data_IF_486435114081
#
_entry.id   IF_486435114081
#
_cell.length_a   1.000
_cell.length_b   1.000
_cell.length_c   1.000
_cell.angle_alpha   90.00
_cell.angle_beta   90.00
_cell.angle_gamma   90.00
#
_symmetry.space_group_name_H-M   'P 1'
#
loop_
_entity.id
_entity.type
_entity.pdbx_description
1 polymer ?
#
# COMPACT_ATOMS: atom_id res chain seq x y z
N UNK A 1 17.28 -6.39 0.31
CA UNK A 1 17.19 -5.99 1.26
C UNK A 1 16.45 -5.10 1.56
N UNK A 2 16.32 -4.58 2.53
CA UNK A 2 15.11 -3.85 2.71
C UNK A 2 13.96 -2.95 1.44
N UNK A 3 12.66 -2.59 1.53
CA UNK A 3 12.05 -1.85 0.54
C UNK A 3 11.30 -0.89 1.77
N UNK A 4 11.93 0.08 0.81
CA UNK A 4 11.01 1.49 1.76
C UNK A 4 9.19 1.25 0.82
N UNK A 5 8.25 1.77 1.71
CA UNK A 5 7.28 2.24 1.24
C UNK A 5 6.28 3.09 2.21
N UNK A 6 5.07 3.95 1.77
CA UNK A 6 4.42 4.89 1.90
C UNK A 6 2.60 4.52 1.60
N UNK A 7 1.93 3.65 2.64
CA UNK A 7 0.60 3.55 2.16
C UNK A 7 -0.24 4.95 2.43
N UNK A 8 -1.25 5.12 1.47
CA UNK A 8 -2.14 6.55 1.64
C UNK A 8 -3.09 5.49 1.15
N UNK A 9 -4.26 6.19 2.14
CA UNK A 9 -5.76 5.79 1.96
C UNK A 9 -6.75 7.17 1.41
N UNK A 10 -7.18 7.70 0.47
CA UNK A 10 -7.89 8.82 0.21
C UNK A 10 -7.70 9.97 0.56
N UNK A 11 -5.64 9.76 -0.21
CA UNK A 11 -4.48 10.83 0.01
C UNK A 11 -4.16 11.41 1.54
N UNK A 12 -4.43 10.28 2.45
CA UNK A 12 -3.59 10.25 3.54
C UNK A 12 -3.29 9.31 3.71
N UNK A 13 -1.33 9.89 4.42
CA UNK A 13 -0.60 8.92 5.00
C UNK A 13 -1.16 7.90 6.17
N UNK A 14 -1.50 6.53 5.57
CA UNK A 14 -1.65 5.68 7.08
C UNK A 14 -0.56 5.26 7.59
N UNK A 15 0.43 4.61 6.60
CA UNK A 15 1.98 4.24 7.50
C UNK A 15 2.60 4.27 6.44
N UNK A 16 3.42 3.97 6.98
CA UNK A 16 5.50 4.06 5.84
C UNK A 16 6.22 3.25 6.28
N UNK A 17 7.49 2.70 6.34
CA UNK A 17 7.95 1.68 6.55
C UNK A 17 8.86 1.29 5.65
N UNK A 18 9.39 -0.10 5.82
CA UNK A 18 10.55 -0.30 5.33
C UNK A 18 10.22 -2.54 5.58
N UNK A 19 9.88 -2.65 4.60
CA UNK A 19 10.06 -4.68 4.15
C UNK A 19 11.40 -5.40 4.23
N UNK A 20 11.83 -6.29 5.14
CA UNK A 20 13.11 -6.79 5.47
C UNK A 20 13.58 -7.31 3.94
N UNK A 21 12.68 -8.25 3.34
CA UNK A 21 13.17 -9.14 2.20
C UNK A 21 13.09 -7.75 0.74
N UNK A 22 11.96 -6.98 0.77
CA UNK A 22 12.28 -6.05 -0.21
C UNK A 22 11.74 -7.05 -1.27
N UNK A 23 11.10 -6.20 -2.67
CA UNK A 23 10.49 -7.02 -3.89
C UNK A 23 11.70 -7.02 -4.69
N UNK A 24 11.62 -8.17 -5.32
CA UNK A 24 13.10 -7.78 -6.73
C UNK A 24 11.68 -8.36 -8.07
N UNK A 25 11.95 -7.97 -9.24
CA UNK A 25 11.21 -7.79 -10.28
C UNK A 25 12.61 -8.39 -11.73
N UNK A 26 12.17 -9.12 -12.11
CA UNK A 26 13.21 -9.44 -13.26
C UNK A 26 12.64 -8.48 -14.51
N UNK A 27 13.59 -7.84 -14.90
CA UNK A 27 12.95 -6.65 -15.95
C UNK A 27 12.27 -6.95 -17.03
N UNK A 28 12.19 -8.42 -17.79
CA UNK A 28 11.41 -9.28 -18.31
C UNK A 28 10.32 -10.20 -17.98
N UNK A 29 10.22 -9.86 -16.62
CA UNK A 29 8.86 -11.03 -15.61
C UNK A 29 8.13 -10.25 -15.18
N UNK A 30 6.64 -10.54 -15.32
CA UNK A 30 5.83 -9.65 -14.26
C UNK A 30 5.39 -11.20 -12.68
N UNK A 31 5.26 -10.79 -12.02
CA UNK A 31 4.62 -11.63 -10.79
C UNK A 31 3.26 -11.06 -9.87
N UNK A 32 2.96 -11.65 -8.70
CA UNK A 32 2.60 -11.44 -7.93
C UNK A 32 3.18 -11.18 -6.81
N UNK A 33 3.13 -10.56 -5.61
CA UNK A 33 3.98 -10.55 -3.91
C UNK A 33 2.69 -9.99 -3.70
N UNK A 34 3.00 -10.80 -2.44
CA UNK A 34 2.60 -10.58 -1.66
C UNK A 34 2.92 -9.32 -0.22
N UNK A 35 2.23 -8.60 0.46
CA UNK A 35 3.11 -7.67 1.32
C UNK A 35 2.28 -7.14 2.17
N UNK A 36 3.15 -7.54 3.43
CA UNK A 36 2.28 -7.61 4.67
C UNK A 36 2.37 -6.23 5.16
N UNK A 37 1.49 -5.28 5.68
CA UNK A 37 1.71 -3.79 6.55
C UNK A 37 1.15 -4.39 8.02
N UNK A 38 1.33 -3.66 8.71
CA UNK A 38 0.59 -3.39 10.30
C UNK A 38 0.71 -1.94 10.38
N UNK A 39 -0.64 -1.72 11.26
CA UNK A 39 -0.62 -0.09 11.30
C UNK A 39 -1.55 -0.07 12.53
N UNK A 40 -1.83 1.00 13.51
CA UNK A 40 -2.27 0.90 14.70
C UNK A 40 -3.61 1.61 14.16
N UNK A 41 -4.55 0.65 13.93
CA UNK A 41 -6.50 1.26 13.72
C UNK A 41 -6.50 2.33 14.59
N UNK A 42 -6.16 1.81 16.11
CA UNK A 42 -7.23 2.63 16.98
C UNK A 42 -6.43 4.31 16.98
N UNK A 43 -5.04 4.26 16.68
CA UNK A 43 -4.60 5.61 16.04
C UNK A 43 -5.03 5.94 15.31
N UNK A 44 -5.50 5.52 14.46
CA UNK A 44 -6.06 6.07 13.15
C UNK A 44 -6.97 6.74 13.47
N UNK A 45 -8.02 6.03 14.41
CA UNK A 45 -9.82 6.46 14.28
C UNK A 45 -9.51 7.53 15.28
N UNK A 46 -8.36 7.49 15.96
CA UNK A 46 -8.63 8.96 16.98
C UNK A 46 -8.10 10.34 16.65
N UNK A 47 -6.81 10.23 15.36
CA UNK A 47 -6.57 11.35 14.55
C UNK A 47 -6.95 12.15 13.42
N UNK A 48 -6.03 13.01 13.15
CA UNK A 48 -7.47 13.85 11.66
C UNK A 48 -7.61 12.87 10.69
N UNK A 49 -7.37 11.68 10.59
CA UNK A 49 -7.23 11.17 9.32
C UNK A 49 -8.85 9.59 10.03
N UNK A 50 -9.40 10.35 10.71
CA UNK A 50 -10.28 8.84 11.32
C UNK A 50 -11.43 8.96 10.80
N UNK A 51 -11.93 9.66 9.63
CA UNK A 51 -12.89 9.78 8.46
C UNK A 51 -12.22 8.59 7.43
N UNK A 52 -11.22 8.82 6.79
CA UNK A 52 -11.08 8.18 5.99
C UNK A 52 -10.32 6.43 6.40
N UNK A 53 -9.99 6.36 7.79
CA UNK A 53 -9.57 5.46 8.61
C UNK A 53 -10.95 4.34 8.59
N UNK A 54 -11.90 5.04 9.06
CA UNK A 54 -12.98 4.51 9.59
C UNK A 54 -13.76 3.97 8.18
N UNK A 55 -13.89 4.77 7.28
CA UNK A 55 -14.33 4.05 6.06
C UNK A 55 -13.45 3.07 5.08
N UNK A 56 -12.02 2.79 5.46
CA UNK A 56 -11.45 2.17 5.11
C UNK A 56 -11.59 0.80 5.73
N UNK A 57 -12.24 0.67 6.86
CA UNK A 57 -12.18 -0.42 8.08
C UNK A 57 -13.45 -1.15 7.72
N UNK A 58 -15.02 -0.36 7.32
CA UNK A 58 -15.97 -0.19 6.45
C UNK A 58 -15.53 -1.40 5.20
N UNK A 59 -15.17 -0.39 4.74
CA UNK A 59 -14.67 -1.33 3.17
C UNK A 59 -13.88 -2.79 3.30
N UNK A 60 -12.96 -2.89 4.35
CA UNK A 60 -12.93 -4.22 4.93
C UNK A 60 -13.21 -5.01 5.35
N UNK A 61 -14.18 -4.58 5.98
CA UNK A 61 -15.14 -5.97 7.01
C UNK A 61 -16.77 -5.92 5.41
N UNK A 62 -16.95 -5.41 4.73
CA UNK A 62 -17.71 -5.30 3.29
C UNK A 62 -19.16 -4.67 3.82
N UNK A 63 -18.89 -3.87 4.39
CA UNK A 63 -20.09 -2.59 4.92
C UNK A 63 -20.04 -1.30 4.13
N UNK A 64 -19.25 -0.99 3.71
CA UNK A 64 -18.69 0.25 3.08
C UNK A 64 -19.64 0.77 2.15
N UNK A 65 -19.87 1.92 1.71
CA UNK A 65 -20.67 2.35 0.55
C UNK A 65 -20.19 3.52 -0.59
N UNK A 66 -18.96 3.99 -0.02
CA UNK A 66 -17.97 4.53 -0.84
C UNK A 66 -16.53 4.03 -1.04
N UNK A 67 -16.00 3.33 -1.95
CA UNK A 67 -14.98 2.56 -2.27
C UNK A 67 -13.73 3.86 -1.42
N UNK A 68 -11.96 2.97 -0.62
CA UNK A 68 -11.51 3.80 -0.41
C UNK A 68 -10.33 3.75 -1.53
N UNK A 69 -9.44 4.66 -1.68
CA UNK A 69 -8.67 4.85 -2.58
C UNK A 69 -7.46 4.70 -2.05
N UNK A 70 -6.89 3.74 -2.30
CA UNK A 70 -4.96 3.16 -2.23
C UNK A 70 -4.33 4.03 -3.06
N UNK A 71 -3.67 4.30 -2.50
CA UNK A 71 -2.05 4.95 -3.30
C UNK A 71 -1.08 4.37 -2.16
N UNK A 72 0.23 2.90 -2.70
CA UNK A 72 1.35 2.24 -2.12
C UNK A 72 2.47 2.59 -3.51
N UNK A 73 3.05 3.76 -2.31
CA UNK A 73 4.26 3.79 -2.75
C UNK A 73 5.14 3.40 -2.69
N UNK A 74 6.34 2.49 -3.34
CA UNK A 74 7.29 1.49 -3.18
C UNK A 74 8.56 1.71 -3.47
N UNK A 75 9.56 1.71 -3.68
CA UNK A 75 11.21 1.77 -3.76
C UNK A 75 11.54 0.43 -4.17
N UNK A 76 11.20 -0.51 -4.81
CA UNK A 76 11.75 -1.73 -5.29
C UNK A 76 12.92 -1.70 -5.73
N UNK A 77 13.51 -2.86 -5.51
CA UNK A 77 14.85 -3.12 -6.48
C UNK A 77 14.53 -4.15 -7.66
N UNK A 78 15.34 -4.22 -8.84
CA UNK A 78 15.14 -4.32 -10.02
C UNK A 78 16.38 -5.18 -10.06
N UNK A 79 16.33 -6.63 -10.93
CA UNK A 79 17.16 -7.68 -10.90
C UNK A 79 17.32 -7.32 -12.95
N UNK A 80 18.72 -6.78 -13.31
CA UNK A 80 19.33 -6.96 -14.63
C UNK A 80 20.38 -7.63 -14.61
N UNK A 81 20.65 -8.63 -15.49
CA UNK A 81 22.07 -9.41 -15.55
C UNK A 81 22.42 -9.97 -14.49
N UNK A 82 21.87 -10.06 -13.61
CA UNK A 82 22.32 -10.76 -12.53
C UNK A 82 22.75 -9.43 -11.17
N UNK A 83 22.47 -8.43 -12.02
CA UNK A 83 22.59 -7.34 -10.66
C UNK A 83 21.73 -7.02 -9.95
N UNK A 84 21.55 -6.41 -9.10
CA UNK A 84 20.60 -5.96 -8.15
C UNK A 84 21.04 -4.38 -8.00
N UNK A 85 19.86 -3.59 -8.55
CA UNK A 85 19.60 -2.18 -8.78
C UNK A 85 18.42 -1.76 -7.98
N UNK A 86 18.51 -0.58 -7.17
CA UNK A 86 17.80 0.17 -6.32
C UNK A 86 17.09 0.64 -7.27
N UNK A 87 16.07 1.13 -7.16
CA UNK A 87 15.23 1.92 -8.10
C UNK A 87 14.93 3.34 -7.13
N UNK A 88 15.76 4.73 -7.43
CA UNK A 88 16.15 5.74 -6.72
C UNK A 88 14.86 6.75 -6.29
N UNK A 89 13.73 5.99 -6.93
CA UNK A 89 12.48 6.90 -6.85
C UNK A 89 11.02 5.91 -6.45
N UNK A 90 10.55 6.73 -5.19
CA UNK A 90 9.32 5.88 -5.14
C UNK A 90 8.17 5.78 -6.49
N UNK A 91 7.60 4.52 -6.48
CA UNK A 91 6.81 4.10 -7.80
C UNK A 91 5.52 3.74 -7.11
N UNK A 92 4.65 4.95 -7.52
CA UNK A 92 3.23 4.54 -6.92
C UNK A 92 1.98 3.42 -7.55
N UNK A 93 1.59 2.78 -6.95
CA UNK A 93 0.47 1.91 -7.12
C UNK A 93 -0.88 1.95 -6.63
N UNK A 94 -1.65 2.62 -7.71
CA UNK A 94 -3.43 2.68 -6.80
C UNK A 94 -3.84 1.67 -7.32
N UNK A 95 -4.75 1.72 -6.70
CA UNK A 95 -6.19 1.08 -6.87
C UNK A 95 -7.21 1.44 -5.73
N UNK A 96 -8.66 0.63 -5.87
CA UNK A 96 -9.63 1.16 -4.98
C UNK A 96 -9.99 -0.13 -4.64
N UNK A 97 -10.90 -0.30 -3.32
CA UNK A 97 -11.63 -1.23 -2.70
C UNK A 97 -12.85 -0.92 -1.58
N UNK A 98 -13.21 -1.66 -1.76
CA UNK A 98 -14.45 -1.62 -1.00
C UNK A 98 -15.69 -1.11 -1.81
N UNK A 99 -17.37 -0.45 -1.44
CA UNK A 99 -18.01 0.43 -1.90
C UNK A 99 -19.00 -0.57 -2.14
N UNK A 100 -19.03 -1.93 -2.31
CA UNK A 100 -20.00 -2.63 -2.43
C UNK A 100 -21.54 -2.56 -2.13
N UNK A 101 -21.64 -1.97 -0.99
CA UNK A 101 -23.14 -1.84 -0.36
C UNK A 101 -23.83 -1.17 -0.87
N UNK A 102 -24.69 -1.15 -1.22
CA UNK A 102 -25.55 0.01 -2.44
C UNK A 102 -25.53 -0.35 -3.81
N UNK A 103 -25.04 -0.89 -4.29
CA UNK A 103 -24.13 -0.79 -5.60
C UNK A 103 -25.30 -2.34 -6.14
#
# INVERSE_FOLDING_TARGET
GAMDYILEIDGIRFTSGSVSEGIRVDAQDSGVFPIRMEFDIAGLLTGDSSAAALNAVKNFVGIGTEPSQVTLQIKPSVNIGGYTIPVPVYIPVSFSFGGAVGK
#
